data_IF_368909410511
#
_entry.id   IF_368909410511
#
_cell.length_a   1.000
_cell.length_b   1.000
_cell.length_c   1.000
_cell.angle_alpha   90.00
_cell.angle_beta   90.00
_cell.angle_gamma   90.00
#
_symmetry.space_group_name_H-M   'P 1'
#
loop_
_entity.id
_entity.type
_entity.pdbx_description
1 polymer ?
#
# COMPACT_ATOMS: atom_id res chain seq x y z
N UNK A 1 6.96 0.45 18.90
CA UNK A 1 6.93 -0.96 18.13
C UNK A 1 5.98 -0.74 16.61
N UNK A 2 6.33 -0.85 15.78
CA UNK A 2 5.96 -1.07 14.78
C UNK A 2 5.98 -2.64 14.26
N UNK A 3 4.58 -3.15 13.70
CA UNK A 3 4.02 -4.21 13.63
C UNK A 3 4.20 -4.23 11.46
N UNK A 4 5.15 -4.92 11.14
CA UNK A 4 4.97 -5.23 9.96
C UNK A 4 3.98 -6.42 9.52
N UNK A 5 3.10 -6.33 8.46
CA UNK A 5 2.13 -7.51 7.91
C UNK A 5 2.47 -7.08 6.65
N UNK A 6 2.92 -8.63 6.33
CA UNK A 6 2.25 -9.04 4.89
C UNK A 6 1.60 -9.83 4.45
N UNK A 7 0.47 -9.25 3.27
CA UNK A 7 -0.69 -10.41 3.08
C UNK A 7 -0.30 -10.85 1.54
N UNK A 8 -0.78 -11.71 1.13
CA UNK A 8 -0.47 -11.71 -0.48
C UNK A 8 -2.18 -12.07 -1.02
N UNK A 9 -2.46 -12.56 -2.35
CA UNK A 9 -3.25 -12.39 -3.13
C UNK A 9 -2.08 -13.66 -4.44
N UNK A 10 -2.35 -15.05 -3.88
CA UNK A 10 -2.04 -16.28 -4.81
C UNK A 10 -2.31 -16.30 -6.15
N UNK A 11 -1.75 -16.91 -7.24
CA UNK A 11 -2.23 -16.65 -8.46
C UNK A 11 -3.83 -17.51 -8.99
N UNK A 12 -4.63 -18.09 -7.96
CA UNK A 12 -6.16 -18.36 -7.98
C UNK A 12 -6.86 -17.33 -7.30
N UNK A 13 -6.16 -16.44 -6.85
CA UNK A 13 -7.04 -15.22 -6.32
C UNK A 13 -7.11 -15.17 -5.06
N UNK A 14 -6.79 -16.51 -4.33
CA UNK A 14 -6.77 -16.30 -2.76
C UNK A 14 -6.12 -15.61 -1.79
N UNK A 15 -6.57 -14.95 -0.95
CA UNK A 15 -5.74 -13.92 0.00
C UNK A 15 -5.03 -15.18 1.16
N UNK A 16 -3.84 -14.64 1.17
CA UNK A 16 -3.10 -15.31 2.14
C UNK A 16 -2.61 -14.39 3.36
N UNK A 17 -2.06 -14.78 4.71
CA UNK A 17 -1.58 -13.98 5.42
C UNK A 17 0.09 -14.44 5.39
N UNK A 18 1.55 -13.88 4.44
CA UNK A 18 2.77 -14.19 4.58
C UNK A 18 3.35 -14.63 6.21
N UNK A 19 3.05 -13.42 7.16
CA UNK A 19 3.20 -13.29 8.04
C UNK A 19 3.54 -11.48 8.75
N UNK A 20 4.08 -11.70 10.01
CA UNK A 20 3.84 -10.32 10.42
C UNK A 20 5.08 -10.67 11.54
N UNK A 21 5.57 -8.89 11.81
CA UNK A 21 7.25 -9.03 12.46
C UNK A 21 6.69 -7.51 13.32
N UNK A 22 7.40 -7.64 14.21
CA UNK A 22 7.39 -6.63 15.52
C UNK A 22 8.44 -6.30 15.77
N UNK A 23 8.95 -5.35 15.38
CA UNK A 23 10.53 -4.48 15.45
C UNK A 23 10.33 -3.06 16.04
N UNK A 24 11.52 -3.12 16.48
CA UNK A 24 11.20 -1.81 17.56
C UNK A 24 11.11 -0.24 16.52
N UNK A 25 11.44 -0.35 15.69
CA UNK A 25 11.59 1.12 14.95
C UNK A 25 10.74 0.77 13.55
N UNK A 26 10.21 1.61 12.27
CA UNK A 26 10.27 1.08 10.90
C UNK A 26 11.49 1.95 10.08
N UNK A 27 12.30 0.89 9.36
CA UNK A 27 13.27 1.19 8.36
C UNK A 27 13.43 0.52 7.23
N UNK A 28 14.24 0.48 6.30
CA UNK A 28 14.92 0.17 5.21
C UNK A 28 15.32 -1.49 5.56
N UNK A 29 16.39 -0.91 6.51
CA UNK A 29 16.73 -2.50 6.86
C UNK A 29 15.81 -3.67 7.52
N UNK A 30 15.07 -3.45 8.25
CA UNK A 30 13.49 -3.93 8.80
C UNK A 30 13.51 -4.31 7.80
N UNK A 31 12.73 -3.71 6.99
CA UNK A 31 12.15 -4.46 5.43
C UNK A 31 12.73 -5.18 4.26
N UNK A 32 13.87 -5.01 4.55
CA UNK A 32 15.55 -5.91 3.87
C UNK A 32 15.33 -7.43 4.51
N UNK A 33 15.56 -7.59 5.68
CA UNK A 33 14.91 -8.66 6.91
C UNK A 33 13.83 -9.38 6.65
N UNK A 34 12.68 -9.04 6.31
CA UNK A 34 11.27 -9.59 6.57
C UNK A 34 11.33 -9.92 4.53
N UNK A 35 11.96 -9.43 3.92
CA UNK A 35 11.71 -9.89 2.27
C UNK A 35 12.79 -11.39 2.69
N UNK A 36 13.62 -10.93 2.90
CA UNK A 36 14.61 -12.10 3.12
C UNK A 36 14.47 -13.08 3.84
N UNK A 37 13.38 -13.11 4.89
CA UNK A 37 13.05 -14.65 5.62
C UNK A 37 12.01 -14.66 4.70
N UNK A 38 11.02 -13.93 3.98
CA UNK A 38 10.34 -15.03 3.55
C UNK A 38 10.65 -15.80 2.30
N UNK A 39 11.68 -14.93 1.71
CA UNK A 39 12.45 -15.42 0.57
C UNK A 39 13.29 -16.85 0.92
N UNK A 40 14.19 -17.32 2.62
CA UNK A 40 14.29 -17.96 3.25
C UNK A 40 13.10 -19.42 3.29
N UNK A 41 11.69 -18.21 3.68
CA UNK A 41 10.59 -18.99 3.47
C UNK A 41 9.91 -20.08 1.99
N UNK A 42 10.78 -20.01 0.86
CA UNK A 42 10.42 -20.57 0.04
C UNK A 42 10.06 -18.92 -0.92
N UNK A 43 9.48 -18.11 -0.85
CA UNK A 43 8.97 -17.09 -1.41
C UNK A 43 9.90 -16.32 -2.79
N UNK A 44 9.58 -17.27 -3.77
CA UNK A 44 10.66 -17.49 -5.05
C UNK A 44 10.63 -16.12 -5.72
N UNK A 45 9.26 -15.87 -6.30
CA UNK A 45 8.89 -14.61 -7.29
C UNK A 45 7.64 -14.15 -6.86
N UNK A 46 7.94 -12.88 -7.07
CA UNK A 46 6.31 -11.78 -6.28
C UNK A 46 6.05 -10.90 -7.69
N UNK A 47 4.82 -11.06 -8.51
CA UNK A 47 5.12 -10.21 -9.62
C UNK A 47 4.89 -8.55 -9.19
N UNK A 48 4.15 -8.53 -8.44
CA UNK A 48 3.85 -7.12 -7.70
C UNK A 48 3.88 -6.76 -6.29
N UNK A 49 4.22 -6.07 -5.61
CA UNK A 49 4.34 -5.72 -4.25
C UNK A 49 3.65 -4.32 -3.66
N UNK A 50 2.36 -4.00 -3.52
CA UNK A 50 1.71 -2.50 -3.26
C UNK A 50 1.58 -2.41 -1.74
N UNK A 51 2.64 -1.29 -1.55
CA UNK A 51 3.38 -0.55 -0.27
C UNK A 51 2.85 1.14 0.01
N UNK A 52 2.69 1.42 1.04
CA UNK A 52 2.80 2.23 1.66
C UNK A 52 3.55 3.13 1.48
N UNK A 53 3.80 4.65 0.69
CA UNK A 53 4.68 5.44 0.45
C UNK A 53 5.71 5.78 1.57
N UNK A 54 6.74 4.52 2.22
CA UNK A 54 7.52 4.73 3.22
C UNK A 54 8.55 4.69 2.66
N UNK A 55 9.57 5.08 3.52
CA UNK A 55 11.33 5.43 3.17
C UNK A 55 11.94 4.30 3.20
N UNK A 56 13.01 3.73 1.88
CA UNK A 56 13.66 2.75 2.16
C UNK A 56 13.07 1.07 1.39
N UNK A 57 11.53 1.38 1.21
CA UNK A 57 10.12 0.17 1.21
C UNK A 57 10.84 -0.64 -0.30
N UNK A 58 10.91 0.43 -1.46
CA UNK A 58 10.67 0.38 -2.66
C UNK A 58 12.84 -0.51 -2.87
N UNK A 59 13.96 0.21 -2.08
CA UNK A 59 15.25 -0.32 -2.12
C UNK A 59 15.28 -1.36 -1.71
N UNK A 60 14.85 -2.15 -0.60
CA UNK A 60 13.99 -3.12 -0.15
C UNK A 60 13.87 -4.35 -1.02
N UNK A 61 12.65 -3.87 -1.67
CA UNK A 61 11.84 -4.81 -2.38
C UNK A 61 13.12 -5.03 -3.23
N UNK A 62 13.23 -4.08 -4.43
CA UNK A 62 14.43 -4.10 -5.64
C UNK A 62 15.84 -5.20 -5.26
N UNK A 63 16.44 -4.92 -3.76
CA UNK A 63 17.43 -5.96 -3.61
C UNK A 63 17.10 -7.34 -3.41
N UNK A 64 15.96 -7.44 -2.84
CA UNK A 64 15.29 -8.80 -2.64
C UNK A 64 14.40 -10.03 -4.19
N UNK A 65 13.97 -8.79 -4.52
CA UNK A 65 12.74 -8.89 -5.55
C UNK A 65 12.99 -8.18 -6.83
N UNK A 66 14.24 -8.56 -7.61
CA UNK A 66 14.47 -7.24 -8.43
C UNK A 66 13.78 -7.37 -9.71
N UNK A 67 12.92 -8.22 -10.05
CA UNK A 67 11.89 -8.54 -11.28
C UNK A 67 10.59 -8.01 -10.29
N UNK A 68 10.25 -7.71 -9.49
CA UNK A 68 9.07 -7.39 -8.59
C UNK A 68 8.66 -5.77 -9.10
N UNK A 69 7.55 -5.54 -9.43
CA UNK A 69 7.11 -4.20 -9.98
C UNK A 69 6.79 -4.00 -8.27
N UNK A 70 7.45 -2.66 -8.00
CA UNK A 70 6.21 -1.45 -7.03
C UNK A 70 5.26 -1.04 -7.17
N UNK A 71 4.23 -0.99 -6.58
CA UNK A 71 3.17 -0.22 -7.00
C UNK A 71 2.56 0.50 -5.07
N UNK A 72 3.19 1.83 -5.18
CA UNK A 72 2.89 2.52 -4.14
C UNK A 72 1.40 3.02 -3.72
N UNK A 73 0.95 2.65 -2.77
CA UNK A 73 -0.50 3.45 -2.74
C UNK A 73 -1.56 4.47 -2.86
N UNK A 74 -1.88 4.64 -3.59
CA UNK A 74 -2.89 5.90 -4.39
C UNK A 74 -3.72 6.24 -3.21
N UNK A 75 -4.07 5.23 -2.56
CA UNK A 75 -5.32 6.05 -1.57
C UNK A 75 -4.21 6.89 -0.44
N UNK A 76 -3.08 6.42 -0.13
CA UNK A 76 -2.47 6.61 0.94
C UNK A 76 -1.36 8.47 0.54
N UNK A 77 -1.26 8.15 -0.68
CA UNK A 77 -0.91 9.43 -2.04
C UNK A 77 -1.62 10.29 -1.67
N UNK A 78 -3.25 9.80 -1.75
CA UNK A 78 -4.63 11.29 -1.50
C UNK A 78 -4.42 11.91 -0.30
N UNK A 79 -4.31 10.61 0.49
CA UNK A 79 -4.67 11.02 1.93
C UNK A 79 -3.73 12.12 2.50
N UNK A 80 -2.30 11.78 2.47
CA UNK A 80 -1.18 12.50 2.83
C UNK A 80 -1.56 13.75 1.98
N UNK A 81 -1.49 14.11 0.64
CA UNK A 81 -2.04 15.15 -0.63
C UNK A 81 -3.05 16.22 0.54
N UNK A 82 -4.20 15.36 0.90
CA UNK A 82 -5.44 16.19 1.44
C UNK A 82 -4.98 16.89 3.11
N UNK A 83 -4.41 16.21 3.65
CA UNK A 83 -4.02 16.60 4.76
C UNK A 83 -3.39 18.33 4.74
N UNK A 84 -2.81 18.53 3.83
CA UNK A 84 -1.89 20.09 3.37
C UNK A 84 -2.96 20.64 2.61
N UNK A 85 -4.03 20.34 2.06
CA UNK A 85 -4.93 21.17 1.74
C UNK A 85 -5.98 22.28 2.54
N UNK A 86 -6.12 23.01 2.02
CA UNK A 86 -7.21 23.87 3.00
C UNK A 86 -8.70 23.40 2.48
N UNK A 87 -9.40 23.01 3.29
CA UNK A 87 -10.76 22.85 3.49
C UNK A 87 -11.85 23.35 2.14
N UNK A 88 -11.52 24.55 2.05
CA UNK A 88 -12.23 25.12 0.65
C UNK A 88 -11.97 24.66 -0.66
N UNK A 89 -10.54 24.00 -0.61
CA UNK A 89 -10.78 23.49 -1.75
C UNK A 89 -10.71 21.92 -2.22
N UNK A 90 -10.34 20.99 -0.90
CA UNK A 90 -10.45 19.67 -0.80
C UNK A 90 -11.20 18.78 -2.12
N UNK A 91 -12.76 19.87 -2.13
CA UNK A 91 -13.78 19.16 -2.87
C UNK A 91 -13.09 19.41 -4.49
N UNK A 92 -12.86 20.24 -5.03
CA UNK A 92 -12.32 20.31 -6.80
C UNK A 92 -10.43 19.85 -6.53
N UNK A 93 -9.80 19.92 -5.67
CA UNK A 93 -8.73 19.09 -5.53
C UNK A 93 -8.36 17.40 -5.89
N UNK A 94 -9.64 17.11 -4.84
CA UNK A 94 -9.84 15.53 -5.09
C UNK A 94 -10.50 15.25 -6.47
N UNK A 95 -11.28 16.34 -7.03
CA UNK A 95 -12.05 15.68 -8.33
C UNK A 95 -10.55 15.82 -9.71
N UNK A 96 -9.83 16.67 -8.85
CA UNK A 96 -9.17 16.66 -10.13
C UNK A 96 -8.01 15.73 -9.99
N UNK A 97 -7.23 15.89 -8.73
CA UNK A 97 -6.82 14.60 -8.67
C UNK A 97 -7.16 13.16 -9.06
N UNK A 98 -8.82 12.74 -8.99
CA UNK A 98 -9.34 11.40 -9.71
C UNK A 98 -8.62 11.05 -11.08
N UNK A 99 -9.10 12.28 -11.74
CA UNK A 99 -8.39 12.23 -13.08
C UNK A 99 -7.11 11.53 -13.44
N UNK A 100 -5.99 11.47 -12.24
CA UNK A 100 -4.42 11.19 -12.39
C UNK A 100 -4.93 9.99 -12.60
N UNK A 101 -5.36 9.20 -11.33
CA UNK A 101 -5.18 7.76 -11.30
C UNK A 101 -6.52 6.94 -11.84
N UNK A 102 -7.72 7.97 -12.63
CA UNK A 102 -8.55 6.95 -13.50
C UNK A 102 -8.41 7.32 -14.48
N UNK A 103 -7.51 7.61 -15.42
CA UNK A 103 -6.53 7.61 -16.62
C UNK A 103 -6.80 6.47 -17.24
N UNK A 104 -7.16 6.38 -18.83
CA UNK A 104 -7.12 5.52 -19.61
C UNK A 104 -5.73 4.16 -19.06
N UNK A 105 -4.81 5.47 -19.13
CA UNK A 105 -3.36 4.50 -19.02
C UNK A 105 -2.53 6.06 -18.57
N UNK A 106 -0.81 5.16 -18.36
CA UNK A 106 0.43 6.07 -17.80
C UNK A 106 0.05 7.29 -18.52
N UNK A 107 0.32 7.45 -19.92
CA UNK A 107 0.70 8.36 -20.63
C UNK A 107 -0.65 9.56 -20.57
N UNK A 108 -2.48 9.58 -20.06
CA UNK A 108 -3.11 10.37 -19.86
C UNK A 108 -2.88 10.56 -18.40
N UNK A 109 -2.36 9.87 -17.47
CA UNK A 109 -2.24 9.84 -16.37
C UNK A 109 -1.46 11.07 -15.43
N UNK A 110 -0.09 10.70 -17.06
CA UNK A 110 0.98 12.14 -16.89
C UNK A 110 0.55 13.35 -17.33
N UNK A 111 -0.59 13.15 -18.46
CA UNK A 111 -1.22 14.91 -18.94
C UNK A 111 -1.92 15.27 -17.57
N UNK A 112 -2.64 14.46 -17.08
CA UNK A 112 -3.51 14.82 -15.96
C UNK A 112 -2.99 15.42 -14.72
N UNK A 113 -1.47 15.22 -14.51
CA UNK A 113 -1.23 15.50 -13.52
C UNK A 113 -0.15 17.28 -13.79
N UNK A 114 0.06 16.88 -15.07
CA UNK A 114 0.73 18.44 -16.00
C UNK A 114 -0.84 19.49 -15.53
N UNK A 115 -1.66 18.99 -15.94
CA UNK A 115 -2.83 20.17 -15.52
C UNK A 115 -3.15 20.18 -14.09
N UNK A 116 -2.76 19.02 -13.48
CA UNK A 116 -3.19 19.17 -12.16
C UNK A 116 -2.39 20.07 -11.46
N UNK A 117 -0.79 20.52 -12.03
CA UNK A 117 0.30 20.93 -11.00
C UNK A 117 -0.04 22.65 -11.98
N UNK A 118 -0.02 22.80 -12.93
CA UNK A 118 -0.50 23.92 -13.61
C UNK A 118 -1.62 24.91 -12.51
N UNK A 119 -2.77 24.26 -12.08
CA UNK A 119 -3.63 24.96 -11.46
C UNK A 119 -3.55 24.85 -10.14
N UNK A 120 -2.72 23.96 -9.61
CA UNK A 120 -2.59 23.74 -8.09
C UNK A 120 -1.23 23.78 -7.51
N UNK A 121 -0.04 24.49 -8.44
CA UNK A 121 1.47 23.84 -8.13
C UNK A 121 1.66 25.16 -7.73
N UNK A 122 1.19 26.72 -7.38
CA UNK A 122 1.43 27.68 -7.46
C UNK A 122 0.92 27.62 -5.56
N UNK A 123 -0.08 26.83 -5.16
CA UNK A 123 -0.67 27.30 -4.12
C UNK A 123 -0.18 26.08 -3.17
N UNK A 124 0.13 24.59 -3.57
CA UNK A 124 0.50 23.51 -3.08
C UNK A 124 2.03 22.53 -3.65
N UNK A 125 2.99 23.21 -3.58
CA UNK A 125 4.09 22.65 -4.75
C UNK A 125 4.43 21.75 -4.08
N UNK A 126 4.48 21.46 -2.71
CA UNK A 126 5.36 20.28 -2.31
C UNK A 126 4.29 18.93 -2.68
N UNK A 127 3.24 18.91 -2.97
CA UNK A 127 1.90 18.03 -2.84
C UNK A 127 2.15 17.64 -4.37
N UNK A 128 2.68 18.78 -5.37
CA UNK A 128 2.84 18.55 -6.93
C UNK A 128 3.66 17.45 -7.04
N UNK A 129 5.42 18.34 -6.20
CA UNK A 129 6.55 17.85 -6.09
C UNK A 129 6.50 16.22 -5.89
N UNK A 130 5.45 16.00 -4.56
CA UNK A 130 5.57 14.42 -3.86
C UNK A 130 4.68 13.73 -5.69
N UNK A 131 3.56 14.01 -6.18
CA UNK A 131 3.09 13.51 -6.94
C UNK A 131 4.20 13.07 -8.45
N UNK A 132 4.66 14.03 -8.66
CA UNK A 132 6.21 13.82 -9.64
C UNK A 132 6.90 12.88 -9.08
N UNK A 133 7.17 12.79 -7.71
CA UNK A 133 8.55 12.07 -7.60
C UNK A 133 7.99 10.71 -7.21
N UNK A 134 7.07 10.31 -7.11
CA UNK A 134 6.13 8.88 -7.06
C UNK A 134 5.51 8.08 -7.96
N UNK A 135 5.39 9.42 -8.95
CA UNK A 135 4.63 9.14 -10.34
C UNK A 135 4.89 7.59 -10.78
N UNK A 136 6.09 7.12 -11.29
CA UNK A 136 5.84 5.96 -12.07
C UNK A 136 5.34 4.77 -10.92
N UNK A 137 5.74 4.19 -9.92
CA UNK A 137 5.43 3.39 -8.29
C UNK A 137 4.08 3.72 -8.19
N UNK A 138 3.57 4.91 -8.33
CA UNK A 138 2.01 5.24 -8.38
C UNK A 138 0.92 4.82 -9.70
N UNK A 139 1.82 4.98 -10.72
CA UNK A 139 1.09 4.14 -11.76
C UNK A 139 1.41 3.25 -12.73
N UNK A 140 2.20 2.30 -11.78
CA UNK A 140 2.61 0.95 -12.20
C UNK A 140 1.32 0.00 -12.71
N UNK A 141 0.32 0.14 -11.79
CA UNK A 141 -0.90 -0.69 -11.83
C UNK A 141 -1.67 -0.42 -13.13
N UNK A 142 -1.28 0.22 -13.99
CA UNK A 142 -1.50 0.55 -15.82
C UNK A 142 -1.03 -0.42 -16.79
N UNK A 143 -0.27 -1.11 -15.74
CA UNK A 143 0.48 -2.48 -16.52
C UNK A 143 -0.51 -3.86 -16.79
N UNK A 144 -1.27 -3.67 -15.64
CA UNK A 144 -2.02 -5.09 -15.23
C UNK A 144 -3.55 -4.38 -16.26
N UNK A 145 -4.34 -5.55 -16.67
CA UNK A 145 -5.56 -5.92 -16.59
C UNK A 145 -6.41 -4.75 -16.07
N UNK A 146 -7.42 -4.18 -16.09
CA UNK A 146 -8.67 -3.11 -15.66
C UNK A 146 -8.96 -3.91 -14.40
N UNK A 147 -9.41 -5.26 -14.69
CA UNK A 147 -9.91 -5.36 -13.42
C UNK A 147 -9.40 -5.83 -11.89
N UNK A 148 -7.71 -6.25 -12.59
CA UNK A 148 -6.77 -5.85 -11.27
C UNK A 148 -6.53 -4.79 -10.70
N UNK A 149 -6.02 -3.75 -11.35
CA UNK A 149 -5.83 -2.42 -10.71
C UNK A 149 -6.50 -1.77 -9.90
N UNK A 150 -7.48 -2.24 -9.56
CA UNK A 150 -8.21 -2.14 -7.65
C UNK A 150 -7.92 -2.62 -7.21
N UNK A 151 -7.58 -4.03 -6.70
CA UNK A 151 -7.09 -4.67 -6.01
C UNK A 151 -5.46 -4.20 -5.61
N UNK A 152 -4.73 -3.48 -7.13
CA UNK A 152 -3.33 -3.38 -7.01
C UNK A 152 -3.36 -1.86 -6.02
N UNK A 153 -3.70 -0.45 -6.53
CA UNK A 153 -3.93 0.44 -6.43
C UNK A 153 -3.89 0.80 -4.80
N UNK A 154 -4.75 -0.01 -4.39
CA UNK A 154 -5.48 0.23 -2.90
C UNK A 154 -4.66 -0.68 -1.92
N UNK A 155 -4.64 -0.44 -0.85
CA UNK A 155 -4.03 -1.23 0.35
C UNK A 155 -5.26 -1.74 1.10
N UNK A 156 -6.21 -1.66 0.54
CA UNK A 156 -7.71 -2.32 1.80
C UNK A 156 -7.72 -3.22 2.02
N UNK A 157 -7.13 -4.62 1.50
CA UNK A 157 -7.40 -5.43 2.52
C UNK A 157 -6.30 -5.07 3.90
N UNK A 158 -4.94 -4.53 4.05
CA UNK A 158 -3.94 -4.34 4.47
C UNK A 158 -4.68 -3.55 5.51
N UNK A 159 -5.53 -2.34 5.20
CA UNK A 159 -6.35 -1.30 5.85
C UNK A 159 -7.13 -1.99 6.82
N UNK A 160 -8.03 -3.04 6.38
CA UNK A 160 -8.66 -3.71 6.95
C UNK A 160 -8.40 -4.89 8.22
N UNK A 161 -7.24 -4.74 8.24
CA UNK A 161 -6.92 -5.87 9.24
C UNK A 161 -6.06 -5.03 10.10
N UNK A 162 -5.11 -3.77 9.44
CA UNK A 162 -5.05 -2.82 11.01
C UNK A 162 -5.87 -2.26 11.56
N UNK A 163 -6.87 -1.95 11.00
CA UNK A 163 -7.64 -1.51 11.81
C UNK A 163 -8.67 -2.59 12.88
N UNK A 164 -8.48 -4.03 12.20
CA UNK A 164 -9.23 -4.81 13.22
C UNK A 164 -8.14 -5.06 14.36
N UNK A 165 -6.68 -5.15 14.01
CA UNK A 165 -5.74 -5.07 14.91
C UNK A 165 -5.92 -4.02 16.25
N UNK A 166 -5.89 -2.87 15.85
CA UNK A 166 -5.96 -1.43 16.59
C UNK A 166 -7.59 -1.27 17.22
N UNK A 167 -8.56 -2.23 16.43
CA UNK A 167 -9.68 -2.02 17.92
C UNK A 167 -9.78 -3.20 18.63
N UNK A 168 -8.97 -4.12 17.80
CA UNK A 168 -8.85 -5.35 19.64
C UNK A 168 -7.65 -5.16 20.25
N UNK A 169 -6.67 -4.38 20.10
CA UNK A 169 -5.46 -3.81 20.94
C UNK A 169 -5.86 -2.08 21.74
N UNK A 170 -6.94 -1.49 21.44
CA UNK A 170 -7.86 -0.36 22.24
C UNK A 170 -8.82 -0.94 23.09
N UNK A 171 -9.43 -1.63 22.73
CA UNK A 171 -10.64 -2.31 23.24
C UNK A 171 -10.23 -3.11 25.33
N UNK A 172 -8.58 -3.48 25.08
CA UNK A 172 -8.22 -3.89 26.10
C UNK A 172 -6.99 -3.24 26.59
N UNK A 173 -7.19 -1.65 27.01
CA UNK A 173 -6.13 -1.21 27.73
C UNK A 173 -5.24 -0.57 27.22
N UNK A 174 -4.73 -1.14 25.56
CA UNK A 174 -3.85 -0.74 24.81
C UNK A 174 -2.62 -1.94 24.67
N UNK A 175 -1.57 -1.48 24.34
CA UNK A 175 -0.44 -2.92 24.00
C UNK A 175 -0.08 -2.75 25.42
N UNK A 176 -0.34 -3.93 25.88
CA UNK A 176 0.34 -4.06 27.22
C UNK A 176 1.95 -4.74 27.06
N UNK A 177 2.08 -6.00 26.30
CA UNK A 177 3.81 -6.59 25.58
C UNK A 177 3.64 -6.65 24.23
N UNK A 178 4.89 -7.30 23.88
CA UNK A 178 5.19 -7.28 22.74
C UNK A 178 4.46 -9.14 22.33
N UNK A 179 4.31 -9.62 23.26
CA UNK A 179 3.63 -11.29 23.51
C UNK A 179 2.17 -10.94 23.22
N UNK A 180 1.83 -9.94 23.96
CA UNK A 180 0.34 -9.71 23.73
C UNK A 180 0.00 -9.16 22.28
N UNK A 181 0.65 -8.47 21.95
CA UNK A 181 0.76 -7.93 20.43
C UNK A 181 0.71 -8.88 19.23
N UNK A 182 1.51 -9.63 19.62
CA UNK A 182 1.89 -10.58 18.80
C UNK A 182 0.62 -11.87 18.79
N UNK A 183 0.23 -12.17 20.07
CA UNK A 183 -1.29 -13.16 19.69
C UNK A 183 -2.28 -12.55 19.30
N UNK A 184 -2.70 -11.10 19.76
CA UNK A 184 -3.80 -10.47 19.38
C UNK A 184 -3.31 -10.57 17.95
N UNK A 185 -2.55 -10.09 17.01
CA UNK A 185 -2.36 -10.19 15.72
C UNK A 185 -2.31 -11.88 15.22
N UNK A 186 -1.71 -12.44 15.71
CA UNK A 186 -1.98 -13.86 15.11
C UNK A 186 -3.77 -14.31 14.84
N UNK A 187 -3.82 -13.99 16.41
CA UNK A 187 -5.28 -14.83 16.61
C UNK A 187 -6.23 -13.87 15.53
N UNK A 188 -6.21 -12.30 15.26
CA UNK A 188 -7.20 -11.82 14.05
C UNK A 188 -6.40 -12.12 12.96
N UNK A 189 -5.93 -12.18 12.44
CA UNK A 189 -5.17 -12.97 11.04
C UNK A 189 -5.99 -14.65 10.68
N UNK A 190 -5.71 -14.99 11.94
CA UNK A 190 -6.38 -16.51 11.69
C UNK A 190 -7.74 -16.19 11.67
N UNK A 191 -8.77 -15.74 13.08
CA UNK A 191 -10.23 -15.02 12.37
C UNK A 191 -10.47 -14.46 11.35
N UNK A 192 -9.72 -13.74 10.63
CA UNK A 192 -9.79 -13.44 9.26
C UNK A 192 -10.13 -14.00 7.89
N UNK A 193 -8.67 -14.85 8.03
CA UNK A 193 -8.34 -15.83 7.30
C UNK A 193 -9.53 -16.74 6.22
N UNK A 194 -10.15 -17.34 7.77
CA UNK A 194 -11.48 -17.94 7.21
C UNK A 194 -12.90 -16.91 6.58
N UNK A 195 -12.79 -15.71 6.92
CA UNK A 195 -13.97 -14.90 6.01
C UNK A 195 -13.44 -14.65 4.57
N UNK A 196 -11.81 -14.57 3.70
CA UNK A 196 -11.43 -14.17 2.98
C UNK A 196 -12.14 -14.78 1.76
N UNK A 197 -12.40 -14.08 1.17
CA UNK A 197 -13.04 -14.97 -0.23
C UNK A 197 -12.21 -14.37 -1.25
N UNK A 198 -11.75 -14.82 -2.45
CA UNK A 198 -11.29 -14.52 -3.77
C UNK A 198 -11.24 -13.31 -4.45
N UNK A 199 -10.31 -13.21 -5.04
CA UNK A 199 -10.63 -11.69 -5.46
C UNK A 199 -11.56 -11.90 -6.59
N UNK A 200 -12.26 -10.89 -6.87
CA UNK A 200 -13.20 -11.37 -8.03
C UNK A 200 -12.67 -10.56 -9.45
N UNK A 201 -13.09 -11.84 -10.63
CA UNK A 201 -12.24 -11.25 -11.68
C UNK A 201 -10.99 -11.41 -11.56
N UNK A 202 -10.06 -12.34 -10.82
CA UNK A 202 -8.85 -12.55 -10.35
C UNK A 202 -8.65 -13.64 -12.10
N UNK A 203 -8.22 -13.25 -13.02
CA UNK A 203 -8.12 -14.00 -14.15
C UNK A 203 -6.54 -13.59 -14.64
N UNK A 204 -5.56 -14.64 -14.74
CA UNK A 204 -4.35 -13.91 -15.15
C UNK A 204 -3.85 -15.31 -15.91
#
# INVERSE_FOLDING_TARGET
KSLYLILAIDWDGNKKALGFWIKNTESASNWLDVFNELKTRGLEDVLIISCDNLSGISQAIEAVFPQTDVQKCVVHQIRNSLLKVSNKDKKEFVLDMKKIYQAANQEFAMQNLDKFAEKWGQKYPSIIKSWYTNFVELTTFFKYPYELRQAIYTTNLIESMNRIIRKNTKTKGGIQSVNYLSKITYLTLQNASTKWQKVRNWFM
#
